data_IF_494900128885
#
_entry.id   IF_494900128885
#
_cell.length_a   1.000
_cell.length_b   1.000
_cell.length_c   1.000
_cell.angle_alpha   90.00
_cell.angle_beta   90.00
_cell.angle_gamma   90.00
#
_symmetry.space_group_name_H-M   'P 1'
#
loop_
_entity.id
_entity.type
_entity.pdbx_description
1 polymer ?
#
# COMPACT_ATOMS: atom_id res chain seq x y z
N UNK A 1 -27.67 -14.68 5.04
CA UNK A 1 -28.80 -14.54 5.89
C UNK A 1 -28.94 -13.59 6.85
N UNK A 2 -29.37 -13.63 7.67
CA UNK A 2 -29.32 -11.96 8.38
C UNK A 2 -28.64 -12.33 9.76
N UNK A 3 -27.51 -11.28 10.28
CA UNK A 3 -26.62 -12.02 11.35
C UNK A 3 -27.31 -11.22 12.43
N UNK A 4 -27.36 -12.29 13.99
CA UNK A 4 -28.14 -12.17 14.62
C UNK A 4 -27.78 -10.20 15.50
N UNK A 5 -28.46 -9.78 15.77
CA UNK A 5 -28.00 -8.51 16.38
C UNK A 5 -26.85 -8.40 17.50
N UNK A 6 -26.45 -9.27 18.40
CA UNK A 6 -25.95 -9.68 19.39
C UNK A 6 -24.39 -9.90 19.22
N UNK A 7 -24.33 -10.68 17.97
CA UNK A 7 -23.09 -10.68 17.49
C UNK A 7 -22.41 -9.61 16.38
N UNK A 8 -23.42 -9.22 16.16
CA UNK A 8 -22.83 -7.82 14.86
C UNK A 8 -22.04 -6.44 16.02
N UNK A 9 -23.27 -6.57 17.65
CA UNK A 9 -22.81 -5.99 18.02
C UNK A 9 -21.31 -5.82 18.69
N UNK A 10 -20.92 -7.63 19.11
CA UNK A 10 -20.23 -7.85 19.96
C UNK A 10 -18.31 -8.05 18.64
N UNK A 11 -18.78 -7.96 17.41
CA UNK A 11 -17.87 -7.97 16.83
C UNK A 11 -17.41 -6.12 16.70
N UNK A 12 -18.65 -5.18 16.57
CA UNK A 12 -18.12 -3.78 16.40
C UNK A 12 -17.89 -3.14 17.40
N UNK A 13 -18.14 -3.80 18.65
CA UNK A 13 -17.37 -3.28 20.17
C UNK A 13 -15.82 -4.27 19.98
N UNK A 14 -15.29 -5.31 19.68
CA UNK A 14 -14.32 -5.73 19.36
C UNK A 14 -13.22 -4.84 18.51
N UNK A 15 -14.14 -4.25 17.11
CA UNK A 15 -13.10 -3.86 16.17
C UNK A 15 -12.48 -2.20 17.32
N UNK A 16 -13.72 -1.95 18.06
CA UNK A 16 -13.87 -0.23 18.19
C UNK A 16 -12.67 -0.33 19.38
N UNK A 17 -12.26 -1.12 20.44
CA UNK A 17 -11.40 -1.36 21.13
C UNK A 17 -10.52 -1.62 20.51
N UNK A 18 -10.14 -2.45 19.51
CA UNK A 18 -8.82 -2.65 18.59
C UNK A 18 -8.32 -0.91 18.01
N UNK A 19 -9.03 -0.44 17.75
CA UNK A 19 -8.97 1.42 16.47
C UNK A 19 -8.52 1.64 18.00
N UNK A 20 -9.14 2.12 19.19
CA UNK A 20 -8.97 3.08 20.64
C UNK A 20 -7.05 2.59 20.93
N UNK A 21 -7.33 0.99 20.90
CA UNK A 21 -5.41 0.61 21.25
C UNK A 21 -4.37 1.31 20.07
N UNK A 22 -4.83 0.72 18.87
CA UNK A 22 -4.20 1.16 17.90
C UNK A 22 -3.96 2.88 17.97
N UNK A 23 -4.65 3.68 17.80
CA UNK A 23 -4.69 4.99 17.93
C UNK A 23 -3.60 5.29 18.71
N UNK A 24 -3.98 5.08 20.51
CA UNK A 24 -2.52 5.16 21.95
C UNK A 24 -2.22 4.58 21.51
N UNK A 25 -1.45 3.88 20.75
CA UNK A 25 0.13 3.27 20.52
C UNK A 25 0.68 4.02 19.23
N UNK A 26 -0.10 4.57 17.93
CA UNK A 26 0.56 5.22 17.59
C UNK A 26 0.50 6.50 17.74
N UNK A 27 -0.10 7.07 18.91
CA UNK A 27 0.07 8.43 19.59
C UNK A 27 1.59 8.48 20.40
N UNK A 28 1.87 7.05 20.87
CA UNK A 28 2.82 7.14 21.97
C UNK A 28 4.59 7.09 21.12
N UNK A 29 4.05 6.70 20.06
CA UNK A 29 5.37 7.25 19.15
C UNK A 29 6.61 7.95 19.47
N UNK A 30 7.83 7.89 19.80
CA UNK A 30 8.78 8.30 19.76
C UNK A 30 10.56 8.46 19.04
N UNK A 31 10.31 7.47 18.39
CA UNK A 31 11.84 7.21 17.94
C UNK A 31 11.80 8.17 16.49
N UNK A 32 12.85 7.84 15.54
CA UNK A 32 12.83 8.70 14.58
C UNK A 32 11.89 8.56 13.51
N UNK A 33 11.84 9.03 12.49
CA UNK A 33 11.01 8.77 11.48
C UNK A 33 9.52 8.05 12.06
N UNK A 34 9.08 8.49 13.05
CA UNK A 34 7.30 7.75 13.28
C UNK A 34 6.63 9.14 13.13
N UNK A 35 6.99 10.44 12.74
CA UNK A 35 6.44 11.41 12.24
C UNK A 35 6.51 11.76 10.87
N UNK A 36 5.60 12.32 10.14
CA UNK A 36 5.76 12.48 8.68
C UNK A 36 5.98 13.71 8.54
N UNK A 37 6.74 14.32 7.20
CA UNK A 37 7.47 15.54 7.57
C UNK A 37 6.39 16.23 5.82
N UNK A 38 5.41 15.47 5.35
CA UNK A 38 4.83 15.76 4.35
C UNK A 38 3.62 16.15 4.99
N UNK A 39 2.49 16.52 4.01
CA UNK A 39 1.17 16.87 4.08
C UNK A 39 0.60 15.92 3.47
N UNK A 40 -0.32 15.35 3.95
CA UNK A 40 -1.23 13.85 2.75
C UNK A 40 -2.34 15.01 2.33
N UNK A 41 -2.90 14.98 0.59
CA UNK A 41 -3.68 15.67 0.27
C UNK A 41 -3.45 17.20 -0.10
N UNK A 42 -2.41 17.03 -0.41
CA UNK A 42 -1.27 18.32 -0.94
C UNK A 42 -2.28 18.97 -2.09
N UNK A 43 -2.02 19.96 -2.65
CA UNK A 43 -2.23 20.38 -4.03
C UNK A 43 -1.52 20.20 -5.20
N UNK A 44 -1.77 19.58 -6.47
CA UNK A 44 -0.82 18.92 -7.27
C UNK A 44 0.01 20.56 -7.67
N UNK A 45 0.95 19.99 -7.77
CA UNK A 45 2.34 21.12 -8.64
C UNK A 45 2.28 21.02 -9.76
N UNK A 46 2.82 22.26 -10.42
CA UNK A 46 2.76 22.53 -11.72
C UNK A 46 3.64 21.03 -12.27
N UNK A 47 3.53 20.45 -13.31
CA UNK A 47 4.23 19.47 -13.74
C UNK A 47 5.95 20.05 -14.44
N UNK A 48 6.89 19.20 -13.93
CA UNK A 48 8.16 19.71 -13.91
C UNK A 48 9.08 18.23 -14.93
N UNK A 49 8.92 18.57 -16.09
CA UNK A 49 9.48 17.74 -16.84
C UNK A 49 11.03 17.11 -16.36
N UNK A 50 11.87 17.55 -15.34
CA UNK A 50 13.34 17.11 -15.52
C UNK A 50 13.32 16.67 -13.91
N UNK A 51 12.19 17.08 -13.38
CA UNK A 51 12.34 16.10 -11.86
C UNK A 51 11.64 14.80 -11.70
N UNK A 52 13.09 14.16 -11.17
CA UNK A 52 13.11 12.59 -10.94
C UNK A 52 11.88 12.20 -9.44
N UNK A 53 11.00 11.13 -9.79
CA UNK A 53 10.04 10.72 -8.51
C UNK A 53 10.85 9.36 -8.35
N UNK A 54 10.90 8.62 -6.99
CA UNK A 54 11.10 7.47 -7.18
C UNK A 54 9.49 6.75 -6.34
N UNK A 55 9.09 6.40 -6.83
CA UNK A 55 7.25 5.67 -6.67
C UNK A 55 7.89 4.08 -5.59
N UNK A 56 7.31 3.82 -4.49
CA UNK A 56 7.57 3.35 -3.48
C UNK A 56 6.19 2.47 -2.72
N UNK A 57 5.62 1.40 -3.46
CA UNK A 57 4.68 0.56 -2.87
C UNK A 57 5.05 0.48 -1.45
N UNK A 58 3.99 -0.10 -0.83
CA UNK A 58 3.94 0.20 1.07
C UNK A 58 3.84 -1.65 1.08
N UNK A 59 2.99 -2.65 1.50
CA UNK A 59 2.41 -3.32 1.55
C UNK A 59 3.39 -4.81 0.94
N UNK A 60 4.06 -5.37 1.88
CA UNK A 60 4.86 -6.53 1.05
C UNK A 60 6.17 -5.98 0.54
N UNK A 61 6.76 -4.99 0.53
CA UNK A 61 7.45 -3.90 -0.41
C UNK A 61 7.80 -3.12 0.71
N UNK A 62 8.04 -2.09 1.40
CA UNK A 62 8.30 -1.85 2.25
C UNK A 62 8.32 -2.58 3.75
N UNK A 63 7.89 -3.64 4.19
CA UNK A 63 7.93 -4.79 4.65
C UNK A 63 7.97 -5.76 4.34
N UNK A 64 7.98 -7.09 4.82
CA UNK A 64 8.63 -8.20 4.08
C UNK A 64 6.99 -9.00 4.07
N UNK A 65 6.57 -9.65 3.13
CA UNK A 65 5.45 -10.97 3.22
C UNK A 65 5.37 -11.73 4.20
N UNK A 66 6.87 -11.92 4.71
CA UNK A 66 6.61 -13.12 5.73
C UNK A 66 6.51 -12.51 7.32
N UNK A 67 5.56 -10.91 6.78
CA UNK A 67 5.26 -10.68 8.26
C UNK A 67 3.78 -11.24 8.45
N UNK A 68 3.05 -11.57 7.54
CA UNK A 68 1.84 -12.23 7.02
C UNK A 68 0.53 -11.35 7.44
N UNK A 69 0.93 -10.26 7.65
CA UNK A 69 -0.19 -8.72 7.13
C UNK A 69 -1.04 -8.73 6.39
N UNK A 70 -0.77 -9.38 4.99
CA UNK A 70 -1.57 -9.88 4.28
C UNK A 70 -2.66 -11.31 4.71
N UNK A 71 -2.44 -11.97 5.20
CA UNK A 71 -3.21 -12.92 5.83
C UNK A 71 -4.02 -12.67 7.18
N UNK A 72 -3.58 -11.88 7.47
CA UNK A 72 -4.39 -11.12 8.71
C UNK A 72 -5.66 -10.10 8.25
N UNK A 73 -5.01 -9.50 7.01
CA UNK A 73 -6.01 -8.57 6.26
C UNK A 73 -7.02 -9.63 5.39
N UNK A 74 -7.07 -10.69 5.13
CA UNK A 74 -7.45 -11.62 4.52
C UNK A 74 -8.95 -12.25 5.67
N UNK A 75 -8.08 -12.40 6.40
CA UNK A 75 -8.84 -13.18 8.02
C UNK A 75 -10.20 -12.06 7.87
N UNK A 76 -9.63 -10.48 8.08
CA UNK A 76 -10.37 -9.42 8.62
C UNK A 76 -11.69 -9.18 7.93
N UNK A 77 -11.30 -9.50 5.98
CA UNK A 77 -11.93 -9.30 5.47
C UNK A 77 -13.29 -10.34 5.60
N UNK A 78 -12.92 -11.48 5.87
CA UNK A 78 -13.76 -12.47 5.70
C UNK A 78 -14.63 -12.22 7.16
N UNK A 79 -14.38 -11.54 8.24
CA UNK A 79 -14.96 -11.28 9.32
C UNK A 79 -15.94 -10.67 9.15
N UNK A 80 -15.32 -9.52 8.44
CA UNK A 80 -16.29 -8.31 8.40
C UNK A 80 -17.57 -8.69 7.18
N UNK A 81 -17.58 -10.03 6.15
CA UNK A 81 -18.39 -10.31 5.29
C UNK A 81 -19.34 -11.21 6.39
N UNK A 82 -18.66 -11.83 7.30
CA UNK A 82 -19.11 -12.84 7.79
C UNK A 82 -20.72 -12.11 9.16
N UNK A 83 -19.78 -11.11 9.46
CA UNK A 83 -20.31 -10.05 10.75
C UNK A 83 -21.07 -9.39 10.08
N UNK A 84 -21.47 -8.08 9.26
CA UNK A 84 -21.91 -7.25 8.94
C UNK A 84 -22.97 -7.70 7.42
N UNK A 85 -22.38 -8.50 6.52
CA UNK A 85 -23.04 -8.89 5.86
C UNK A 85 -23.99 -10.68 5.75
N UNK A 86 -23.64 -11.29 6.49
CA UNK A 86 -24.15 -12.30 6.70
C UNK A 86 -24.23 -13.27 5.80
N UNK A 87 -22.93 -13.05 5.52
CA UNK A 87 -22.23 -14.47 4.09
C UNK A 87 -21.47 -15.29 4.87
N UNK A 88 -21.85 -16.46 4.64
CA UNK A 88 -20.99 -17.78 5.05
C UNK A 88 -19.68 -17.84 4.70
N UNK A 89 -18.92 -18.22 5.46
CA UNK A 89 -17.05 -18.49 5.55
C UNK A 89 -16.63 -18.99 4.17
N UNK A 90 -17.46 -19.96 3.49
CA UNK A 90 -16.95 -20.31 2.48
C UNK A 90 -17.52 -19.23 1.27
N UNK A 91 -18.50 -18.39 0.83
CA UNK A 91 -19.09 -18.04 0.12
C UNK A 91 -18.20 -16.47 0.44
N UNK A 92 -17.72 -15.64 1.59
CA UNK A 92 -16.85 -14.68 2.05
C UNK A 92 -15.31 -15.38 1.05
N UNK A 93 -14.95 -16.36 1.25
CA UNK A 93 -13.56 -16.29 0.63
C UNK A 93 -13.34 -16.77 -1.20
N UNK A 94 -15.23 -17.07 -1.74
CA UNK A 94 -15.13 -17.15 -3.04
C UNK A 94 -15.58 -15.92 -3.43
N UNK A 95 -16.10 -14.89 -2.88
CA UNK A 95 -16.08 -13.42 -3.31
C UNK A 95 -14.93 -12.70 -3.09
N UNK A 96 -14.10 -12.43 -1.67
CA UNK A 96 -12.66 -11.83 -1.76
C UNK A 96 -11.54 -12.56 -2.76
N UNK A 97 -11.44 -13.93 -3.05
CA UNK A 97 -10.78 -14.54 -4.11
C UNK A 97 -10.82 -13.72 -5.47
N UNK A 98 -12.50 -13.94 -5.83
CA UNK A 98 -12.67 -13.89 -7.05
C UNK A 98 -13.03 -12.18 -7.53
N UNK A 99 -12.99 -11.16 -6.48
CA UNK A 99 -12.40 -9.89 -6.04
C UNK A 99 -10.85 -9.56 -6.61
N UNK A 100 -10.21 -10.34 -5.78
CA UNK A 100 -9.14 -10.21 -5.54
C UNK A 100 -8.39 -10.59 -6.91
N UNK A 101 -8.35 -11.64 -7.51
CA UNK A 101 -8.35 -12.07 -8.39
C UNK A 101 -8.19 -11.35 -10.13
N UNK A 102 -9.79 -10.61 -10.00
CA UNK A 102 -10.09 -10.00 -10.89
C UNK A 102 -10.16 -8.11 -10.77
N UNK A 103 -9.94 -7.65 -10.21
CA UNK A 103 -9.33 -6.40 -9.99
C UNK A 103 -8.26 -6.57 -9.14
N UNK A 104 -7.16 -7.13 -8.64
CA UNK A 104 -5.90 -7.16 -7.60
C UNK A 104 -6.16 -6.19 -6.35
N UNK A 105 -7.57 -6.21 -6.08
CA UNK A 105 -7.98 -5.19 -4.65
C UNK A 105 -9.21 -5.22 -4.51
N UNK A 106 -9.67 -6.42 -3.13
CA UNK A 106 -10.84 -7.06 -2.90
C UNK A 106 -12.41 -5.78 -2.90
N UNK A 107 -11.39 -4.46 -1.99
CA UNK A 107 -12.81 -3.78 -1.73
C UNK A 107 -13.22 -3.15 -2.63
N UNK A 108 -12.38 -2.90 -3.99
CA UNK A 108 -13.07 -2.40 -5.62
C UNK A 108 -14.19 -3.24 -5.96
N UNK A 109 -14.37 -4.31 -5.89
CA UNK A 109 -15.36 -5.26 -6.04
C UNK A 109 -16.54 -5.00 -5.22
N UNK A 110 -16.41 -5.42 -3.96
CA UNK A 110 -17.28 -5.12 -2.80
C UNK A 110 -17.95 -3.83 -3.05
N UNK A 111 -17.28 -2.60 -3.17
CA UNK A 111 -17.95 -1.27 -3.29
C UNK A 111 -18.80 -1.31 -4.98
N UNK A 112 -18.58 -1.75 -6.06
CA UNK A 112 -18.96 -1.58 -7.25
C UNK A 112 -19.94 -2.19 -6.82
N UNK A 113 -20.00 -3.26 -6.47
CA UNK A 113 -21.12 -5.12 -6.92
C UNK A 113 -22.09 -5.09 -5.47
N UNK A 114 -21.64 -5.13 -4.06
CA UNK A 114 -22.25 -5.37 -3.29
C UNK A 114 -22.73 -3.84 -2.22
N UNK A 115 -22.51 -2.78 -3.02
CA UNK A 115 -22.98 -1.56 -2.51
C UNK A 115 -22.34 -1.56 -0.81
N UNK A 116 -21.53 -1.82 -0.39
CA UNK A 116 -21.11 -1.42 1.26
C UNK A 116 -20.25 -0.03 0.89
N UNK A 117 -20.49 0.93 2.25
CA UNK A 117 -19.27 2.06 2.28
C UNK A 117 -17.75 1.90 2.74
N UNK A 118 -17.00 1.59 1.16
CA UNK A 118 -15.60 1.68 1.36
C UNK A 118 -14.67 2.29 3.09
N UNK A 119 -15.06 3.45 3.40
CA UNK A 119 -14.61 4.28 4.28
C UNK A 119 -15.13 3.19 5.54
N UNK A 120 -16.28 2.74 5.76
CA UNK A 120 -17.06 1.87 6.85
C UNK A 120 -16.33 0.46 6.92
N UNK A 121 -15.70 -0.24 5.07
CA UNK A 121 -15.14 -1.64 5.24
C UNK A 121 -13.43 -0.91 5.40
N UNK A 122 -13.14 0.10 5.17
CA UNK A 122 -11.61 0.15 5.49
C UNK A 122 -11.27 0.87 7.56
N UNK A 123 -12.56 0.80 8.05
CA UNK A 123 -12.52 1.39 9.33
C UNK A 123 -12.94 -0.25 10.08
N UNK A 124 -13.26 -0.79 9.71
CA UNK A 124 -13.95 -2.26 10.05
C UNK A 124 -12.38 -3.46 10.32
N UNK A 125 -12.03 -3.42 9.11
CA UNK A 125 -10.86 -4.56 8.58
C UNK A 125 -9.67 -3.72 8.35
N UNK A 126 -9.09 -2.82 7.50
CA UNK A 126 -7.75 -2.10 7.66
C UNK A 126 -7.73 -1.67 8.80
N UNK A 127 -8.05 -0.76 9.63
CA UNK A 127 -7.81 0.56 10.37
C UNK A 127 -7.67 -0.48 11.75
N UNK A 128 -8.38 -1.78 11.48
CA UNK A 128 -8.90 -2.34 13.05
C UNK A 128 -7.45 -3.21 13.35
N UNK A 129 -6.87 -3.86 11.75
CA UNK A 129 -5.36 -4.46 11.99
C UNK A 129 -4.23 -4.30 13.28
N UNK A 130 -4.12 -5.02 14.28
CA UNK A 130 -3.05 -4.63 14.93
C UNK A 130 -1.56 -4.63 14.58
N UNK A 131 -1.42 -3.57 13.77
CA UNK A 131 -0.35 -4.14 12.87
C UNK A 131 0.72 -3.43 13.73
N UNK A 132 1.04 -2.75 14.95
CA UNK A 132 1.51 -2.43 16.02
C UNK A 132 2.42 -3.72 16.77
N UNK A 133 2.23 -4.83 16.19
CA UNK A 133 2.04 -6.20 17.03
C UNK A 133 3.11 -6.55 16.34
N UNK A 134 2.88 -6.56 14.94
CA UNK A 134 4.17 -7.15 14.17
C UNK A 134 4.98 -6.00 13.45
N UNK A 135 4.59 -4.85 12.65
CA UNK A 135 5.52 -4.44 12.10
C UNK A 135 6.24 -3.68 13.54
N UNK A 136 7.73 -3.02 13.68
CA UNK A 136 8.62 -2.52 13.95
C UNK A 136 9.16 -1.77 13.41
N UNK A 137 10.18 -0.62 14.09
CA UNK A 137 10.95 0.32 13.43
C UNK A 137 11.84 -0.61 12.56
N UNK A 138 12.46 -0.42 11.50
CA UNK A 138 13.36 -0.95 10.37
C UNK A 138 14.14 0.09 10.27
N UNK A 139 15.87 0.20 11.20
CA UNK A 139 16.79 0.82 10.85
C UNK A 139 17.77 0.29 9.98
N UNK A 140 16.85 -0.92 9.08
CA UNK A 140 18.16 -1.21 8.15
C UNK A 140 17.61 -0.55 6.84
N UNK A 141 16.03 -1.01 6.66
CA UNK A 141 15.14 -0.13 5.48
C UNK A 141 15.88 1.52 5.71
N UNK A 142 15.37 2.11 6.73
CA UNK A 142 15.68 3.28 7.16
C UNK A 142 16.99 4.25 6.43
N UNK A 143 18.22 2.96 6.78
CA UNK A 143 19.57 3.47 6.47
C UNK A 143 19.51 3.43 4.67
N UNK A 144 18.59 2.41 4.13
CA UNK A 144 18.68 2.39 2.74
C UNK A 144 18.12 3.61 2.13
N UNK A 145 17.06 3.88 2.43
CA UNK A 145 16.12 5.45 2.06
C UNK A 145 16.80 6.58 2.35
N UNK A 146 17.63 6.67 3.72
CA UNK A 146 18.42 7.45 3.80
C UNK A 146 19.53 7.82 2.58
N UNK A 147 19.98 6.94 2.71
CA UNK A 147 21.58 6.76 1.52
C UNK A 147 20.99 7.20 0.46
N UNK A 148 19.89 6.70 -0.40
CA UNK A 148 18.88 7.09 -1.62
C UNK A 148 18.56 8.75 -1.02
N UNK A 149 18.72 9.19 -0.51
CA UNK A 149 18.27 10.47 -0.42
C UNK A 149 19.45 11.29 -0.51
N UNK A 150 20.23 10.77 0.48
CA UNK A 150 21.45 11.65 0.94
C UNK A 150 22.60 11.77 -0.91
N UNK A 151 22.45 11.08 -1.69
CA UNK A 151 22.90 11.30 -2.80
C UNK A 151 22.26 12.34 -4.10
N UNK A 152 21.15 12.82 -3.59
CA UNK A 152 20.54 13.91 -4.40
C UNK A 152 20.42 13.13 -5.73
N UNK A 153 20.31 11.94 -6.13
CA UNK A 153 19.67 11.60 -7.18
C UNK A 153 18.56 11.49 -7.99
N UNK A 154 17.78 11.71 -6.88
CA UNK A 154 16.25 11.56 -7.47
C UNK A 154 15.73 13.01 -6.14
N UNK A 155 14.62 13.42 -6.79
CA UNK A 155 14.56 14.57 -5.95
C UNK A 155 13.08 14.70 -4.87
N UNK A 156 12.30 13.49 -4.99
CA UNK A 156 11.26 13.14 -4.20
C UNK A 156 11.33 11.38 -4.19
N UNK A 157 11.32 10.64 -2.70
CA UNK A 157 10.45 9.86 -2.43
C UNK A 157 9.07 10.08 -2.81
N UNK A 158 8.46 9.30 -3.22
CA UNK A 158 6.89 8.89 -3.13
C UNK A 158 6.20 8.21 -2.52
N UNK A 159 5.47 7.68 -1.97
CA UNK A 159 4.24 6.20 -1.58
C UNK A 159 3.50 6.38 -2.60
N UNK A 160 3.16 5.51 -3.10
CA UNK A 160 2.24 4.84 -4.40
C UNK A 160 1.73 3.39 -3.86
N UNK A 161 0.37 3.55 -2.86
CA UNK A 161 -0.47 2.72 -2.83
C UNK A 161 -1.72 2.45 -3.34
N UNK A 162 -2.10 0.88 -3.21
CA UNK A 162 -3.91 0.66 -3.47
C UNK A 162 -4.72 0.57 -1.74
N UNK A 163 -3.69 0.84 -0.57
CA UNK A 163 -4.44 1.39 0.77
C UNK A 163 -4.91 2.43 0.51
N UNK A 164 -6.05 2.45 1.68
CA UNK A 164 -6.16 3.94 2.13
C UNK A 164 -4.76 4.52 3.18
N UNK A 165 -5.48 6.01 2.44
CA UNK A 165 -4.62 7.22 4.23
C UNK A 165 -4.02 6.55 4.94
N UNK A 166 -4.36 6.00 5.77
CA UNK A 166 -4.48 5.96 7.52
C UNK A 166 -3.73 4.54 7.37
N UNK A 167 -4.15 3.12 6.70
CA UNK A 167 -3.12 2.28 6.93
C UNK A 167 -2.25 2.77 6.38
N UNK A 168 -1.27 3.36 5.31
CA UNK A 168 -0.05 3.76 4.67
C UNK A 168 0.51 4.52 5.94
N UNK A 169 -0.06 5.46 6.20
CA UNK A 169 0.77 6.73 7.51
C UNK A 169 0.80 5.86 8.89
N UNK A 170 0.04 4.50 9.14
CA UNK A 170 0.57 4.06 10.31
C UNK A 170 1.85 2.80 9.66
N UNK A 171 1.55 2.08 8.57
CA UNK A 171 2.95 1.24 8.44
C UNK A 171 4.48 2.26 8.20
N UNK A 172 4.13 3.12 7.76
CA UNK A 172 5.62 4.62 7.49
C UNK A 172 6.12 4.75 8.82
N UNK A 173 5.01 4.79 9.85
CA UNK A 173 5.02 5.44 10.63
C UNK A 173 5.84 4.55 12.00
N UNK A 174 5.29 3.05 11.99
CA UNK A 174 5.50 2.26 12.96
C UNK A 174 6.79 1.73 12.24
N UNK A 175 7.33 1.52 11.14
CA UNK A 175 8.36 1.49 10.33
C UNK A 175 9.40 2.35 10.85
N UNK A 176 9.36 3.73 11.18
CA UNK A 176 9.99 5.04 11.31
C UNK A 176 10.67 5.41 10.37
N UNK A 177 10.07 5.34 9.17
CA UNK A 177 10.27 6.29 7.94
C UNK A 177 9.52 7.04 6.96
N UNK A 178 8.36 7.26 8.03
CA UNK A 178 7.47 8.42 7.54
C UNK A 178 8.20 10.29 6.88
N UNK A 179 9.36 10.45 7.55
CA UNK A 179 10.04 11.37 7.53
C UNK A 179 10.84 11.38 6.43
N UNK A 180 10.35 10.13 5.78
CA UNK A 180 11.86 10.04 4.41
C UNK A 180 11.29 10.01 2.94
N UNK A 181 9.81 10.14 2.93
CA UNK A 181 9.05 10.66 1.82
C UNK A 181 8.46 12.20 1.85
N UNK A 182 8.41 12.38 0.72
CA UNK A 182 7.85 13.89 0.20
C UNK A 182 6.31 14.24 -0.50
N UNK A 183 5.49 12.53 -0.24
CA UNK A 183 4.02 12.85 -0.52
C UNK A 183 3.58 11.60 -0.71
N UNK A 184 2.31 10.99 -0.43
CA UNK A 184 1.65 10.03 -0.82
C UNK A 184 0.72 10.36 -1.94
N UNK A 185 0.60 9.18 -2.84
CA UNK A 185 -0.86 8.86 -3.74
C UNK A 185 -1.41 7.53 -3.04
N UNK A 186 -2.59 7.24 -2.68
CA UNK A 186 -3.19 6.23 -2.21
C UNK A 186 -4.33 5.93 -2.66
N UNK A 187 -5.14 4.93 -2.61
CA UNK A 187 -5.98 4.92 -3.18
C UNK A 187 -7.14 5.32 -2.24
N UNK A 188 -8.68 6.49 -3.24
CA UNK A 188 -9.20 6.21 -2.63
C UNK A 188 -10.37 5.98 -2.38
N UNK A 189 -10.74 5.79 -1.08
CA UNK A 189 -12.42 4.32 -0.85
C UNK A 189 -13.17 5.54 -0.42
N UNK A 190 -13.48 6.78 0.00
CA UNK A 190 -14.48 7.77 -0.07
C UNK A 190 -15.19 7.77 -1.44
N UNK A 191 -14.51 7.55 -2.66
CA UNK A 191 -15.38 7.46 -3.75
C UNK A 191 -16.52 6.51 -3.79
N UNK A 192 -17.51 6.32 -4.77
CA UNK A 192 -18.62 5.70 -4.41
C UNK A 192 -19.14 4.93 -5.65
N UNK A 193 -18.73 5.67 -6.76
CA UNK A 193 -18.52 4.96 -8.47
C UNK A 193 -17.61 3.97 -8.72
N UNK A 194 -16.43 4.43 -8.46
CA UNK A 194 -15.21 3.62 -8.91
C UNK A 194 -14.32 3.97 -8.34
N UNK A 195 -13.15 2.75 -7.52
CA UNK A 195 -11.64 2.54 -6.90
C UNK A 195 -10.76 2.81 -7.74
N UNK A 196 -10.36 3.69 -7.76
CA UNK A 196 -8.98 3.82 -8.80
C UNK A 196 -7.51 3.28 -8.00
N UNK A 197 -7.22 2.32 -8.56
CA UNK A 197 -6.10 1.47 -8.00
C UNK A 197 -5.35 0.77 -9.17
N UNK A 198 -3.76 0.81 -8.86
CA UNK A 198 -2.69 -0.28 -9.47
C UNK A 198 -3.48 -1.38 -9.67
N UNK A 199 -3.54 -1.93 -11.09
CA UNK A 199 -2.66 -1.67 -12.30
C UNK A 199 -3.14 -0.43 -12.84
N UNK A 200 -4.12 0.18 -12.97
CA UNK A 200 -5.04 1.04 -13.40
C UNK A 200 -4.44 1.74 -14.28
N UNK A 201 -3.83 2.31 -15.09
CA UNK A 201 -3.36 3.98 -15.71
C UNK A 201 -3.60 4.94 -15.32
N UNK A 202 -5.10 5.06 -14.43
CA UNK A 202 -5.53 6.57 -14.40
C UNK A 202 -4.45 6.15 -13.07
N UNK A 203 -4.57 5.72 -11.95
CA UNK A 203 -3.74 5.59 -10.48
C UNK A 203 -2.36 5.73 -10.89
N UNK A 204 -1.51 5.84 -12.31
CA UNK A 204 -0.19 6.23 -12.36
C UNK A 204 -0.15 7.81 -12.60
N UNK A 205 -1.06 7.68 -13.45
CA UNK A 205 -1.46 9.44 -13.72
C UNK A 205 -1.85 10.13 -12.85
N UNK A 206 -2.52 9.92 -11.64
CA UNK A 206 -3.06 10.49 -10.76
C UNK A 206 -1.38 10.15 -9.54
N UNK A 207 -0.43 9.38 -9.60
CA UNK A 207 1.09 9.89 -8.96
C UNK A 207 1.37 10.47 -9.69
N UNK A 208 1.68 10.88 -10.98
CA UNK A 208 2.31 11.76 -11.62
C UNK A 208 2.17 13.59 -11.39
N UNK A 209 0.80 13.25 -11.54
CA UNK A 209 -0.26 14.57 -11.16
C UNK A 209 0.27 15.21 -9.65
N UNK A 210 0.41 14.35 -8.59
CA UNK A 210 -0.02 14.53 -7.40
C UNK A 210 1.71 14.37 -6.99
N UNK A 211 2.69 14.05 -7.31
CA UNK A 211 4.24 14.07 -6.96
C UNK A 211 4.56 15.36 -8.29
N UNK A 212 3.89 15.99 -8.86
CA UNK A 212 4.54 16.65 -10.02
C UNK A 212 5.61 16.56 -11.11
N UNK A 213 5.42 15.09 -11.33
CA UNK A 213 6.28 14.33 -12.61
C UNK A 213 5.97 15.22 -13.92
N UNK A 214 7.19 15.70 -14.30
CA UNK A 214 6.66 15.77 -15.75
C UNK A 214 6.32 14.81 -17.02
N UNK A 215 7.54 13.75 -16.90
CA UNK A 215 8.01 12.89 -17.49
C UNK A 215 8.10 11.25 -17.22
N UNK A 216 7.51 10.75 -17.28
CA UNK A 216 7.56 9.11 -16.99
C UNK A 216 8.76 8.52 -16.84
N UNK A 217 9.89 8.93 -18.06
CA UNK A 217 11.22 8.67 -18.56
C UNK A 217 12.26 8.78 -17.37
N UNK A 218 11.84 10.05 -16.31
CA UNK A 218 12.48 10.32 -14.93
C UNK A 218 11.98 9.72 -13.60
N UNK A 219 10.92 9.09 -13.79
CA UNK A 219 10.23 7.98 -12.79
C UNK A 219 10.84 6.57 -12.51
N UNK A 220 10.84 6.31 -11.39
CA UNK A 220 11.59 5.08 -10.91
C UNK A 220 10.55 4.64 -10.27
N UNK A 221 10.10 3.35 -10.22
CA UNK A 221 9.27 1.98 -9.37
C UNK A 221 9.65 0.91 -8.73
N UNK A 222 8.84 0.62 -6.99
CA UNK A 222 9.47 -0.50 -6.56
C UNK A 222 7.90 -1.16 -6.20
N UNK A 223 7.63 -2.39 -6.43
CA UNK A 223 6.30 -2.65 -6.37
C UNK A 223 6.18 -4.65 -6.31
N UNK A 224 5.46 -5.54 -5.10
CA UNK A 224 5.81 -6.39 -5.07
C UNK A 224 4.82 -6.87 -6.16
N UNK A 225 3.81 -6.24 -6.86
CA UNK A 225 2.90 -7.14 -8.18
C UNK A 225 3.56 -7.06 -9.79
N UNK A 226 3.66 -7.62 -9.81
CA UNK A 226 3.86 -8.22 -11.50
C UNK A 226 3.30 -7.21 -12.71
N UNK A 227 1.81 -7.40 -12.11
CA UNK A 227 1.41 -6.02 -13.09
C UNK A 227 1.37 -5.00 -13.02
N UNK A 228 1.58 -4.44 -11.38
CA UNK A 228 1.95 -2.88 -11.13
C UNK A 228 3.18 -2.60 -12.38
N UNK A 229 4.15 -3.40 -12.03
CA UNK A 229 6.00 -2.99 -12.86
C UNK A 229 5.46 -2.99 -13.80
N UNK A 230 4.46 -4.06 -14.69
CA UNK A 230 4.55 -3.72 -15.82
C UNK A 230 3.95 -2.81 -16.55
N UNK A 231 2.31 -2.39 -16.19
CA UNK A 231 2.26 -1.05 -16.17
C UNK A 231 3.12 0.19 -15.90
N UNK A 232 3.93 0.19 -14.65
CA UNK A 232 5.23 1.53 -14.68
C UNK A 232 6.19 0.67 -15.98
N UNK A 233 6.45 -0.33 -16.70
CA UNK A 233 7.17 -0.47 -17.74
C UNK A 233 6.43 0.03 -19.23
N UNK A 234 5.33 -0.41 -19.24
CA UNK A 234 4.46 -0.01 -20.41
C UNK A 234 4.37 2.01 -20.34
N UNK A 235 4.58 2.23 -19.12
CA UNK A 235 3.78 3.67 -19.37
C UNK A 235 5.82 4.51 -19.78
N UNK A 236 6.93 3.89 -20.03
CA UNK A 236 8.00 4.21 -19.95
C UNK A 236 8.88 4.56 -18.91
N UNK A 237 8.59 4.07 -17.41
CA UNK A 237 9.45 4.51 -16.55
C UNK A 237 10.67 3.96 -16.63
N UNK A 238 11.76 4.71 -16.17
CA UNK A 238 13.03 4.63 -16.25
C UNK A 238 13.62 3.04 -15.80
N UNK A 239 13.32 2.69 -14.72
CA UNK A 239 13.52 1.21 -14.05
C UNK A 239 12.36 1.12 -13.23
N UNK A 240 11.25 -0.44 -13.32
CA UNK A 240 11.11 -0.15 -12.66
C UNK A 240 11.63 -1.86 -11.29
N UNK A 241 11.48 -1.72 -10.27
CA UNK A 241 12.22 -2.98 -9.53
C UNK A 241 10.61 -3.70 -9.16
N UNK A 242 10.51 -4.99 -9.19
CA UNK A 242 10.02 -6.24 -8.23
C UNK A 242 10.44 -7.05 -6.90
N UNK A 243 10.04 -6.87 -5.94
CA UNK A 243 10.30 -7.28 -4.74
C UNK A 243 9.25 -9.07 -5.01
N UNK A 244 10.19 -9.90 -4.82
CA UNK A 244 9.65 -11.35 -4.58
C UNK A 244 10.78 -11.85 -3.73
N UNK A 245 9.96 -11.98 -1.98
CA UNK A 245 11.08 -12.46 -1.49
C UNK A 245 10.37 -13.85 -1.43
N UNK A 246 12.00 -14.65 -1.59
CA UNK A 246 12.33 -15.71 -2.11
C UNK A 246 11.73 -16.67 -3.10
N UNK A 247 11.54 -15.71 -3.58
CA UNK A 247 11.38 -16.28 -5.36
C UNK A 247 9.71 -15.74 -5.13
N UNK A 248 9.25 -15.88 -4.60
CA UNK A 248 7.33 -16.09 -4.74
C UNK A 248 7.16 -15.03 -5.62
N UNK A 249 6.07 -15.63 -6.49
CA UNK A 249 5.26 -14.56 -7.28
C UNK A 249 4.22 -15.13 -7.04
N UNK A 250 2.95 -13.83 -6.58
CA UNK A 250 1.61 -14.06 -7.07
C UNK A 250 1.27 -13.89 -7.90
N UNK A 251 0.74 -15.13 -8.63
CA UNK A 251 0.53 -15.10 -9.76
C UNK A 251 -0.87 -14.86 -10.06
N UNK A 252 -1.65 -14.03 -9.35
CA UNK A 252 -2.54 -13.02 -9.42
C UNK A 252 -2.62 -11.80 -9.52
N UNK A 253 -1.59 -11.51 -9.16
CA UNK A 253 -0.40 -10.08 -9.05
C UNK A 253 0.32 -10.16 -10.27
N UNK A 254 0.22 -11.11 -11.18
CA UNK A 254 1.15 -11.66 -12.28
C UNK A 254 2.59 -11.72 -12.26
N UNK A 255 3.48 -12.09 -13.33
CA UNK A 255 4.53 -12.85 -13.76
C UNK A 255 5.62 -11.66 -13.36
N UNK A 256 6.68 -11.95 -13.26
CA UNK A 256 8.01 -11.22 -13.17
C UNK A 256 7.90 -10.35 -14.97
N UNK A 257 7.50 -9.36 -15.04
CA UNK A 257 7.93 -8.67 -16.37
C UNK A 257 9.02 -8.46 -16.89
N UNK A 258 8.89 -8.36 -17.97
CA UNK A 258 10.21 -8.34 -19.27
C UNK A 258 10.79 -6.89 -18.95
N UNK A 259 12.26 -7.21 -18.92
CA UNK A 259 13.07 -5.52 -18.11
C UNK A 259 12.57 -5.10 -16.74
N UNK A 260 11.80 -6.01 -16.26
CA UNK A 260 11.87 -5.62 -14.63
C UNK A 260 13.29 -5.51 -13.95
N UNK A 261 13.77 -5.24 -12.59
CA UNK A 261 14.70 -5.89 -11.68
C UNK A 261 14.30 -6.18 -10.98
N UNK A 262 14.41 -7.71 -10.36
CA UNK A 262 13.87 -8.76 -9.20
C UNK A 262 14.82 -8.13 -7.87
N UNK A 263 14.12 -8.06 -7.18
CA UNK A 263 14.88 -8.24 -5.40
C UNK A 263 14.30 -8.91 -4.75
N UNK A 264 14.95 -9.76 -3.74
CA UNK A 264 14.36 -10.17 -2.73
C UNK A 264 13.45 -9.47 -1.43
N UNK A 265 14.03 -8.13 -1.20
CA UNK A 265 13.76 -7.40 -0.47
C UNK A 265 14.23 -5.65 -0.78
N UNK A 266 13.66 -4.74 -0.69
CA UNK A 266 13.62 -3.50 -0.79
C UNK A 266 14.93 -3.06 -0.06
N UNK A 267 16.17 -4.02 0.68
CA UNK A 267 17.31 -3.87 1.36
C UNK A 267 18.64 -3.85 -0.09
N UNK A 268 18.18 -4.41 -1.23
CA UNK A 268 18.75 -4.63 -2.31
C UNK A 268 19.19 -3.98 -3.17
N UNK A 269 18.32 -2.12 -3.22
CA UNK A 269 18.10 -1.69 -4.30
C UNK A 269 19.16 -0.94 -3.93
N UNK A 270 20.53 -0.41 -4.07
CA UNK A 270 22.12 -0.16 -4.41
C UNK A 270 22.39 -1.37 -4.83
N UNK A 271 22.20 -2.59 -5.15
CA UNK A 271 22.77 -3.69 -6.04
C UNK A 271 21.85 -3.56 -7.23
N UNK A 272 20.11 -3.33 -7.07
CA UNK A 272 19.39 -3.56 -8.01
C UNK A 272 19.73 -1.76 -9.17
N UNK A 273 19.73 -1.22 -8.37
CA UNK A 273 19.73 0.79 -9.41
C UNK A 273 21.04 1.20 -8.50
N UNK A 274 22.87 0.62 -8.78
CA UNK A 274 23.87 1.35 -7.99
C UNK A 274 23.98 2.74 -8.64
N UNK A 275 23.42 3.01 -9.70
CA UNK A 275 23.65 4.40 -10.26
C UNK A 275 22.72 5.75 -9.21
N UNK A 276 21.64 5.39 -8.48
CA UNK A 276 20.72 6.35 -7.55
C UNK A 276 21.70 6.24 -6.09
N UNK A 277 22.82 4.84 -5.78
CA UNK A 277 23.17 5.11 -4.58
C UNK A 277 24.81 5.53 -4.69
N UNK A 278 25.50 5.99 -6.02
CA UNK A 278 26.81 6.21 -6.36
C UNK A 278 26.77 7.61 -6.14
#
# INVERSE_FOLDING_TARGET
MTVPKDTQKEYRLHVLKQLQENAKRLESLDYPGCKATFKVDQECPEPDPHLKVFYFDIDNCLYRRSTMIHELMQQSIRNYMMNELGVDEEEAERINQGYYRKYGLAIRGLVMFNGIDGMEYNRMVDDSLPLQHILKPDPVLRKVLQDLRAKGRVDKLWLFTNAYKNHAMRCVRILGIADLFDGITYCDYSRTDTIICKPDPRAFEKAKKQSGLGDYSNAYFIDDSGNNVEQGLNLGMRKCVQVAEDHHVDEILGNVPMGAIVVNSITELPRAVPELFK
#
